data_IF_294357301883
#
_entry.id   IF_294357301883
#
_cell.length_a   1.000
_cell.length_b   1.000
_cell.length_c   1.000
_cell.angle_alpha   90.00
_cell.angle_beta   90.00
_cell.angle_gamma   90.00
#
_symmetry.space_group_name_H-M   'P 1'
#
loop_
_entity.id
_entity.type
_entity.pdbx_description
1 polymer ?
#
# COMPACT_ATOMS: atom_id res chain seq x y z
N UNK A 1 -21.51 3.87 -6.50
CA UNK A 1 -20.95 5.10 -6.37
C UNK A 1 -20.21 4.72 -4.87
N UNK A 2 -19.15 4.74 -4.83
CA UNK A 2 -17.86 4.27 -3.56
C UNK A 2 -17.85 5.04 -2.97
N UNK A 3 -18.69 5.20 -1.41
CA UNK A 3 -18.48 6.11 -0.62
C UNK A 3 -17.81 5.41 0.33
N UNK A 4 -16.37 6.96 0.65
CA UNK A 4 -15.54 6.71 1.70
C UNK A 4 -15.43 7.31 2.91
N UNK A 5 -17.01 6.98 3.63
CA UNK A 5 -17.12 7.11 4.92
C UNK A 5 -15.40 7.47 6.01
N UNK A 6 -15.24 9.01 6.50
CA UNK A 6 -14.31 9.04 7.33
C UNK A 6 -13.33 9.54 6.18
N UNK A 7 -13.24 9.45 4.97
CA UNK A 7 -11.76 10.15 4.30
C UNK A 7 -12.22 12.27 4.59
N UNK A 8 -13.06 12.66 5.17
CA UNK A 8 -13.25 13.41 5.41
C UNK A 8 -14.92 14.38 6.58
N UNK A 9 -14.17 14.46 7.44
CA UNK A 9 -15.28 15.85 8.51
C UNK A 9 -15.78 16.11 7.71
N UNK A 10 -17.52 16.57 7.52
CA UNK A 10 -18.19 17.47 6.96
C UNK A 10 -17.79 19.34 7.40
N UNK A 11 -17.53 20.01 6.66
CA UNK A 11 -16.73 21.19 6.82
C UNK A 11 -15.50 21.21 6.31
N UNK A 12 -14.84 20.12 6.10
CA UNK A 12 -13.01 20.52 5.58
C UNK A 12 -13.01 20.14 4.47
N UNK A 13 -13.78 20.14 3.46
CA UNK A 13 -13.83 19.90 2.10
C UNK A 13 -13.32 21.04 1.52
N UNK A 14 -13.62 22.34 1.78
CA UNK A 14 -13.21 23.55 1.28
C UNK A 14 -11.68 24.06 1.18
N UNK A 15 -10.93 23.36 2.82
CA UNK A 15 -9.27 23.24 3.18
C UNK A 15 -8.60 22.62 2.10
N UNK A 16 -9.06 21.45 1.85
CA UNK A 16 -8.99 20.39 1.18
C UNK A 16 -8.42 20.93 -0.57
N UNK A 17 -9.56 21.24 -0.93
CA UNK A 17 -10.11 22.10 -2.20
C UNK A 17 -8.98 23.26 -2.32
N UNK A 18 -9.01 24.63 -1.03
CA UNK A 18 -8.03 25.74 -1.34
C UNK A 18 -6.54 24.87 -1.47
N UNK A 19 -6.01 23.70 -0.54
CA UNK A 19 -4.36 23.25 -0.85
C UNK A 19 -4.75 22.83 -2.40
N UNK A 20 -5.48 21.68 -2.24
CA UNK A 20 -5.59 21.59 -4.15
C UNK A 20 -5.14 22.49 -5.02
N UNK A 21 -5.53 23.50 -5.12
CA UNK A 21 -5.64 24.64 -6.31
C UNK A 21 -4.76 25.29 -6.01
N UNK A 22 -3.65 25.57 -4.74
CA UNK A 22 -2.66 26.06 -4.60
C UNK A 22 -1.06 25.03 -5.63
N UNK A 23 -1.65 24.02 -4.88
CA UNK A 23 -0.25 23.06 -5.89
C UNK A 23 0.08 23.37 -7.14
N UNK A 24 -0.33 23.65 -8.18
CA UNK A 24 0.13 24.32 -9.68
C UNK A 24 0.71 25.42 -9.20
N UNK A 25 1.06 25.95 -8.46
CA UNK A 25 1.50 27.46 -8.53
C UNK A 25 2.51 27.54 -7.29
N UNK A 26 3.07 26.29 -7.02
CA UNK A 26 4.03 25.92 -5.60
C UNK A 26 5.41 25.79 -6.45
N UNK A 27 5.86 27.18 -6.64
CA UNK A 27 7.58 26.96 -7.43
C UNK A 27 8.48 25.64 -7.17
N UNK A 28 8.19 25.38 -5.71
CA UNK A 28 8.76 24.68 -5.00
C UNK A 28 8.51 22.48 -6.13
N UNK A 29 7.47 22.64 -6.47
CA UNK A 29 6.77 21.44 -7.09
C UNK A 29 6.47 21.96 -8.39
N UNK A 30 7.45 20.60 -9.48
CA UNK A 30 7.32 20.81 -10.74
C UNK A 30 6.94 19.77 -11.17
N UNK A 31 6.15 20.01 -12.31
CA UNK A 31 5.74 18.70 -13.44
C UNK A 31 6.95 17.77 -13.50
N UNK A 32 8.32 18.10 -13.88
CA UNK A 32 9.31 17.75 -14.56
C UNK A 32 9.71 16.54 -13.08
N UNK A 33 9.15 16.89 -11.76
CA UNK A 33 9.66 16.02 -11.20
C UNK A 33 8.92 14.04 -11.11
N UNK A 34 10.11 13.12 -10.46
CA UNK A 34 9.48 11.87 -10.61
C UNK A 34 8.36 11.95 -9.49
N UNK A 35 7.58 11.37 -10.28
CA UNK A 35 6.01 10.79 -9.83
C UNK A 35 5.48 10.62 -7.81
N UNK A 36 7.02 9.66 -7.39
CA UNK A 36 7.29 9.25 -6.00
C UNK A 36 7.94 10.57 -5.36
N UNK A 37 8.55 11.13 -5.55
CA UNK A 37 9.14 12.31 -5.16
C UNK A 37 8.64 13.52 -4.77
N UNK A 38 7.64 13.48 -6.41
CA UNK A 38 6.86 15.12 -6.25
C UNK A 38 5.42 14.77 -4.86
N UNK A 39 5.35 13.67 -4.88
CA UNK A 39 3.98 12.77 -3.99
C UNK A 39 4.76 13.12 -2.59
N UNK A 40 5.94 12.83 -2.42
CA UNK A 40 6.23 12.66 -1.22
C UNK A 40 6.96 14.10 -0.35
N UNK A 41 7.51 14.78 -1.00
CA UNK A 41 7.50 16.62 -1.16
C UNK A 41 6.18 16.82 -0.70
N UNK A 42 5.23 16.79 -1.36
CA UNK A 42 3.53 17.15 -1.18
C UNK A 42 3.03 16.51 0.45
N UNK A 43 3.58 15.35 0.57
CA UNK A 43 3.25 14.42 1.89
C UNK A 43 3.82 15.10 2.83
N UNK A 44 5.34 15.94 3.14
CA UNK A 44 6.19 16.11 3.90
C UNK A 44 5.91 17.83 4.75
N UNK A 45 5.28 18.23 3.68
CA UNK A 45 4.65 19.67 3.62
C UNK A 45 3.18 20.21 4.47
N UNK A 46 3.90 21.24 5.56
CA UNK A 46 2.67 20.95 6.35
C UNK A 46 1.05 22.00 5.70
N UNK A 47 1.94 22.56 4.88
CA UNK A 47 0.88 23.78 3.94
C UNK A 47 -0.04 22.58 2.94
N UNK A 48 0.09 21.57 2.92
CA UNK A 48 -0.99 20.73 2.28
C UNK A 48 -1.62 19.03 3.40
N UNK A 49 -1.49 19.73 4.74
CA UNK A 49 -1.74 18.65 5.55
C UNK A 49 -2.99 18.29 5.65
N UNK A 50 -4.09 19.09 5.00
CA UNK A 50 -5.38 18.42 5.08
C UNK A 50 -5.80 17.57 3.28
N UNK A 51 -4.83 18.05 2.56
CA UNK A 51 -4.90 17.36 1.20
C UNK A 51 -3.80 16.17 1.59
N UNK A 52 -3.09 16.03 2.21
CA UNK A 52 -2.31 14.98 2.22
C UNK A 52 -3.19 13.88 2.81
N UNK A 53 -4.02 13.87 3.46
CA UNK A 53 -4.88 12.53 3.93
C UNK A 53 -5.52 11.75 2.71
N UNK A 54 -6.14 12.65 2.05
CA UNK A 54 -7.12 12.65 1.00
C UNK A 54 -6.00 11.96 -0.27
N UNK A 55 -5.06 12.51 -0.74
CA UNK A 55 -3.99 11.82 -1.61
C UNK A 55 -3.45 10.45 -1.00
N UNK A 56 -2.93 10.37 0.29
CA UNK A 56 -2.53 9.27 0.47
C UNK A 56 -4.13 8.19 0.38
N UNK A 57 -4.43 8.04 0.49
CA UNK A 57 -5.88 7.09 0.25
C UNK A 57 -6.07 6.97 -1.23
N UNK A 58 -6.03 8.32 -2.11
CA UNK A 58 -5.81 7.65 -3.26
C UNK A 58 -4.98 7.24 -3.63
N UNK A 59 -4.01 7.33 -3.33
CA UNK A 59 -2.56 6.71 -3.85
C UNK A 59 -2.23 5.09 -3.41
N UNK A 60 -2.83 5.03 -2.43
CA UNK A 60 -2.94 3.79 -2.24
C UNK A 60 -3.97 2.83 -2.23
N UNK A 61 -5.06 3.37 -3.50
CA UNK A 61 -6.12 2.62 -4.27
C UNK A 61 -4.55 1.55 -5.69
N UNK A 62 -4.73 0.39 -5.34
CA UNK A 62 -4.32 -0.67 -6.22
C UNK A 62 -4.93 -0.10 -7.73
N UNK A 63 -4.19 0.63 -8.90
CA UNK A 63 -5.13 1.05 -10.39
C UNK A 63 -5.03 -0.19 -10.78
N UNK A 64 -4.85 -1.53 -10.49
CA UNK A 64 -5.55 -2.61 -11.73
C UNK A 64 -4.90 -4.20 -10.22
N UNK A 65 -6.22 -5.04 -10.99
CA UNK A 65 -6.09 -6.36 -9.83
C UNK A 65 -5.35 -7.33 -10.42
N UNK A 66 -3.96 -6.60 -11.09
CA UNK A 66 -3.35 -7.96 -11.60
C UNK A 66 -2.47 -8.46 -10.81
N UNK A 67 -2.00 -7.88 -9.56
CA UNK A 67 -1.37 -8.16 -8.25
C UNK A 67 -2.42 -9.02 -7.51
N UNK A 68 -3.56 -8.85 -7.41
CA UNK A 68 -4.52 -9.36 -6.82
C UNK A 68 -4.68 -11.35 -7.66
N UNK A 69 -4.97 -11.00 -8.86
CA UNK A 69 -4.59 -12.40 -9.70
C UNK A 69 -3.53 -13.19 -9.40
N UNK A 70 -2.64 -12.61 -9.78
CA UNK A 70 -0.97 -13.07 -9.42
C UNK A 70 -1.15 -13.77 -7.94
N UNK A 71 -1.80 -13.28 -6.66
CA UNK A 71 -1.69 -14.26 -5.29
C UNK A 71 -3.10 -15.46 -6.02
N UNK A 72 -4.03 -15.10 -6.44
CA UNK A 72 -5.05 -15.85 -6.63
C UNK A 72 -4.50 -17.40 -7.69
N UNK A 73 -3.76 -16.71 -8.18
CA UNK A 73 -3.12 -17.56 -9.29
C UNK A 73 -2.07 -18.63 -8.49
N UNK A 74 -1.50 -18.37 -7.30
CA UNK A 74 -0.94 -19.02 -6.47
C UNK A 74 -1.27 -19.83 -5.59
N UNK A 75 -2.43 -19.31 -5.15
CA UNK A 75 -3.21 -19.68 -3.84
C UNK A 75 -4.29 -20.63 -4.93
N UNK A 76 -4.57 -20.89 -5.95
CA UNK A 76 -5.23 -21.79 -6.79
C UNK A 76 -4.14 -22.75 -7.35
N UNK A 77 -2.48 -22.43 -7.34
CA UNK A 77 -1.71 -23.79 -7.82
C UNK A 77 -1.15 -24.41 -6.12
N UNK A 78 -1.51 -23.90 -4.98
CA UNK A 78 -1.17 -24.38 -3.81
C UNK A 78 -2.12 -25.29 -3.47
N UNK A 79 -4.07 -25.07 -4.02
CA UNK A 79 -5.00 -25.82 -3.90
C UNK A 79 -5.00 -27.08 -4.59
N UNK A 80 -4.78 -26.73 -5.91
CA UNK A 80 -4.92 -27.55 -6.95
C UNK A 80 -4.05 -28.51 -7.27
N UNK A 81 -2.56 -27.67 -7.32
CA UNK A 81 -1.70 -28.29 -8.39
C UNK A 81 -0.87 -29.20 -7.33
N UNK A 82 -1.03 -29.50 -6.14
CA UNK A 82 0.03 -29.71 -4.75
C UNK A 82 -0.59 -30.64 -4.33
N UNK A 83 -2.17 -31.49 -4.85
CA UNK A 83 -2.32 -32.26 -3.89
C UNK A 83 -3.22 -31.99 -2.45
N UNK A 84 -2.17 -30.53 -1.66
CA UNK A 84 -2.63 -30.46 -0.24
C UNK A 84 -4.17 -30.07 0.03
N UNK A 85 -4.42 -30.69 0.90
CA UNK A 85 -5.14 -30.71 1.92
C UNK A 85 -5.19 -29.17 2.61
N UNK A 86 -4.83 -28.51 2.04
CA UNK A 86 -4.44 -26.55 2.92
C UNK A 86 -6.30 -26.17 3.41
N UNK A 87 -6.35 -26.29 4.70
CA UNK A 87 -7.63 -25.16 4.61
C UNK A 87 -7.01 -23.81 4.66
N UNK A 88 -8.18 -23.04 4.57
CA UNK A 88 -8.19 -21.56 4.19
C UNK A 88 -7.47 -20.94 4.70
N UNK A 89 -7.46 -21.25 6.24
CA UNK A 89 -6.47 -20.94 7.54
C UNK A 89 -5.03 -20.92 7.28
N UNK A 90 -4.69 -22.00 6.61
CA UNK A 90 -3.43 -22.17 6.40
C UNK A 90 -2.60 -21.51 5.35
N UNK A 91 -3.74 -21.28 3.85
CA UNK A 91 -3.29 -21.06 3.07
C UNK A 91 -3.40 -19.57 3.19
N UNK A 92 -4.12 -18.63 3.80
CA UNK A 92 -3.86 -17.54 4.20
C UNK A 92 -2.75 -16.91 4.91
N UNK A 93 -2.06 -18.13 5.82
CA UNK A 93 -1.32 -18.02 6.57
C UNK A 93 0.22 -18.16 5.86
N UNK A 94 -0.29 -18.93 4.49
CA UNK A 94 1.19 -19.31 3.42
C UNK A 94 1.43 -17.66 3.14
N UNK A 95 0.43 -17.14 2.80
CA UNK A 95 0.30 -15.66 1.56
C UNK A 95 0.87 -14.85 2.31
N UNK A 96 0.84 -14.76 3.69
CA UNK A 96 0.93 -13.39 4.43
C UNK A 96 2.26 -13.88 4.90
N UNK A 97 2.78 -14.44 5.12
CA UNK A 97 4.14 -15.03 5.33
C UNK A 97 5.01 -14.87 3.54
N UNK A 98 4.79 -15.48 3.47
CA UNK A 98 5.60 -15.13 1.55
C UNK A 98 5.58 -13.71 1.48
N UNK A 99 4.54 -12.72 1.59
CA UNK A 99 4.29 -11.88 1.19
C UNK A 99 5.02 -10.63 1.99
N UNK A 100 5.26 -11.15 3.31
CA UNK A 100 5.84 -10.37 4.54
C UNK A 100 7.32 -10.17 4.04
N UNK A 101 7.74 -11.72 3.86
CA UNK A 101 9.33 -12.28 3.08
C UNK A 101 9.71 -11.25 1.93
N UNK A 102 8.93 -11.04 0.54
CA UNK A 102 8.81 -10.63 -0.11
C UNK A 102 8.67 -9.09 0.07
N UNK A 103 8.34 -8.40 1.37
CA UNK A 103 8.39 -6.85 1.87
C UNK A 103 9.56 -6.46 1.75
N UNK A 104 10.46 -7.64 2.56
CA UNK A 104 11.29 -7.51 3.47
C UNK A 104 13.06 -7.76 3.03
N UNK A 105 12.83 -8.96 1.75
CA UNK A 105 13.44 -9.36 0.82
C UNK A 105 13.16 -9.47 -0.57
N UNK A 106 14.34 -9.51 -1.74
CA UNK A 106 13.53 -9.72 -3.01
C UNK A 106 13.19 -11.49 -2.54
N UNK A 107 13.80 -12.10 -1.92
CA UNK A 107 13.40 -13.53 -2.04
C UNK A 107 13.78 -14.38 -0.68
N UNK A 108 13.63 -15.45 -0.47
CA UNK A 108 13.51 -16.11 0.72
C UNK A 108 14.98 -16.59 1.41
N UNK A 109 16.03 -16.53 0.16
CA UNK A 109 17.46 -16.79 0.09
C UNK A 109 18.27 -16.10 1.08
N UNK A 110 17.70 -14.20 0.51
CA UNK A 110 18.42 -13.42 1.24
C UNK A 110 17.21 -12.80 2.42
N UNK A 111 16.25 -13.42 2.87
CA UNK A 111 15.95 -13.58 4.55
C UNK A 111 16.31 -13.58 5.76
N UNK A 112 16.84 -12.28 6.29
CA UNK A 112 17.45 -12.92 7.32
C UNK A 112 16.53 -12.55 8.83
N UNK A 113 15.64 -13.55 9.42
CA UNK A 113 14.82 -13.45 10.42
C UNK A 113 15.43 -12.38 11.52
N UNK A 114 14.69 -11.97 12.36
CA UNK A 114 14.54 -10.92 13.32
C UNK A 114 14.84 -11.76 14.68
N UNK A 115 15.23 -10.79 15.94
CA UNK A 115 15.67 -11.75 16.72
C UNK A 115 14.24 -11.90 17.59
N UNK A 116 12.92 -11.25 17.30
CA UNK A 116 11.95 -11.82 17.70
C UNK A 116 11.12 -13.11 17.23
N UNK A 117 11.27 -13.25 15.91
CA UNK A 117 10.90 -13.83 15.38
C UNK A 117 11.65 -15.39 15.77
N UNK A 118 13.19 -14.98 16.02
CA UNK A 118 13.66 -16.50 16.38
C UNK A 118 13.53 -16.82 17.78
N UNK A 119 12.89 -16.10 18.87
CA UNK A 119 12.38 -16.48 19.94
C UNK A 119 11.19 -16.81 20.13
N UNK A 120 10.36 -17.21 18.95
CA UNK A 120 9.50 -17.59 18.95
C UNK A 120 9.40 -19.13 18.27
N UNK A 121 10.88 -19.75 17.85
CA UNK A 121 11.21 -20.75 17.31
C UNK A 121 11.70 -21.64 18.78
N UNK A 122 12.31 -21.14 19.91
CA UNK A 122 12.48 -21.37 21.33
C UNK A 122 11.59 -21.69 22.13
#
# INVERSE_FOLDING_TARGET
MIHFPGILDHGKEQGVDNQWRKLPYDDNLTDDMEFDVFWQAVMQDTRYSAFNFCIKAILTIPVTNADSERIFSEVHRLKSAVRNRLTSSSLLKYVAAREGIRRDSENCEKFEPDKIMLQKFN
#
